data_IF_754880864514
#
_entry.id   IF_754880864514
#
_cell.length_a   1.000
_cell.length_b   1.000
_cell.length_c   1.000
_cell.angle_alpha   90.00
_cell.angle_beta   90.00
_cell.angle_gamma   90.00
#
_symmetry.space_group_name_H-M   'P 1'
#
loop_
_entity.id
_entity.type
_entity.pdbx_description
1 polymer ?
#
# COMPACT_ATOMS: atom_id res chain seq x y z
N UNK A 1 -23.54 -13.99 -6.30
CA UNK A 1 -22.88 -13.24 -5.20
C UNK A 1 -22.81 -14.14 -3.97
N UNK A 2 -21.76 -14.32 -3.54
CA UNK A 2 -21.76 -16.03 -2.41
C UNK A 2 -21.64 -14.74 -1.14
N UNK A 3 -22.79 -15.96 -0.01
CA UNK A 3 -23.73 -14.80 0.78
C UNK A 3 -22.20 -14.98 2.10
N UNK A 4 -21.94 -13.68 2.94
CA UNK A 4 -21.16 -13.86 3.61
C UNK A 4 -21.05 -14.87 4.77
N UNK A 5 -19.83 -15.38 4.81
CA UNK A 5 -19.75 -16.04 6.06
C UNK A 5 -19.63 -15.42 7.84
N UNK A 6 -20.42 -15.56 8.23
CA UNK A 6 -20.98 -15.31 9.28
C UNK A 6 -20.56 -15.77 11.05
N UNK A 7 -19.72 -15.39 11.82
CA UNK A 7 -19.64 -15.24 13.47
C UNK A 7 -19.43 -17.56 12.89
N UNK A 8 -18.22 -17.31 12.32
CA UNK A 8 -17.65 -18.94 12.05
C UNK A 8 -16.19 -18.85 12.82
N UNK A 9 -16.27 -20.05 13.72
CA UNK A 9 -14.91 -20.54 14.40
C UNK A 9 -14.23 -21.26 13.65
N UNK A 10 -13.02 -20.60 12.92
CA UNK A 10 -12.01 -21.58 12.21
C UNK A 10 -10.87 -21.39 13.20
N UNK A 11 -10.76 -21.67 14.96
CA UNK A 11 -9.70 -21.06 15.93
C UNK A 11 -8.93 -22.43 15.43
N UNK A 12 -7.45 -22.33 15.47
CA UNK A 12 -6.86 -23.32 15.52
C UNK A 12 -7.18 -24.86 14.25
N UNK A 13 -7.94 -24.63 13.57
CA UNK A 13 -8.16 -25.41 12.16
C UNK A 13 -7.24 -25.11 10.83
N UNK A 14 -6.75 -26.47 10.32
CA UNK A 14 -6.25 -26.56 9.57
C UNK A 14 -7.02 -26.15 8.26
N UNK A 15 -6.18 -25.20 7.94
CA UNK A 15 -6.75 -24.29 6.55
C UNK A 15 -5.64 -24.26 5.43
N UNK A 16 -4.44 -25.14 5.40
CA UNK A 16 -3.51 -24.86 4.84
C UNK A 16 -3.73 -25.31 3.29
N UNK A 17 -3.14 -23.95 2.28
CA UNK A 17 -4.04 -23.89 1.17
C UNK A 17 -5.17 -23.98 0.50
N UNK A 18 -6.22 -23.84 1.63
CA UNK A 18 -7.04 -23.33 1.12
C UNK A 18 -7.74 -22.40 0.38
N UNK A 19 -8.49 -22.30 -0.03
CA UNK A 19 -9.09 -21.07 -1.60
C UNK A 19 -10.17 -20.42 -0.64
N UNK A 20 -9.87 -19.45 -0.54
CA UNK A 20 -10.97 -18.22 -0.51
C UNK A 20 -11.19 -16.87 -1.36
N UNK A 21 -10.52 -17.12 -2.28
CA UNK A 21 -10.62 -16.03 -3.31
C UNK A 21 -12.24 -15.46 -3.87
N UNK A 22 -12.37 -13.91 -3.15
CA UNK A 22 -13.10 -13.33 -3.95
C UNK A 22 -14.34 -13.44 -2.37
N UNK A 23 -13.95 -13.95 -1.20
CA UNK A 23 -14.98 -14.20 -0.09
C UNK A 23 -15.20 -13.21 0.90
N UNK A 24 -16.30 -13.17 1.32
CA UNK A 24 -16.92 -12.07 2.24
C UNK A 24 -17.10 -12.92 3.64
N UNK A 25 -15.80 -11.98 5.07
CA UNK A 25 -15.94 -12.54 6.22
C UNK A 25 -16.22 -11.68 7.01
N UNK A 26 -17.33 -11.40 7.92
CA UNK A 26 -17.72 -10.97 9.34
C UNK A 26 -18.13 -11.53 10.33
N UNK A 27 -17.14 -10.99 11.52
CA UNK A 27 -16.30 -11.16 12.62
C UNK A 27 -16.47 -13.00 12.83
N UNK A 28 -15.75 -13.56 11.97
CA UNK A 28 -15.02 -14.47 11.59
C UNK A 28 -13.15 -14.64 12.77
N UNK A 29 -13.77 -15.77 13.13
CA UNK A 29 -12.39 -15.98 14.26
C UNK A 29 -11.58 -17.31 13.75
N UNK A 30 -10.56 -16.86 12.96
CA UNK A 30 -9.11 -17.56 12.55
C UNK A 30 -8.47 -17.48 13.39
N UNK A 31 -8.51 -17.29 14.43
CA UNK A 31 -6.74 -17.26 15.84
C UNK A 31 -6.28 -18.55 15.69
N UNK A 32 -4.84 -18.30 15.62
CA UNK A 32 -4.44 -19.47 15.54
C UNK A 32 -4.25 -20.61 14.49
N UNK A 33 -5.27 -20.08 13.70
CA UNK A 33 -5.58 -20.87 12.46
C UNK A 33 -4.13 -21.68 11.42
N UNK A 34 -4.09 -22.80 10.95
CA UNK A 34 -3.24 -23.33 10.21
C UNK A 34 -3.18 -22.97 8.60
N UNK A 35 -2.76 -21.39 8.19
CA UNK A 35 -3.48 -20.45 6.92
C UNK A 35 -2.08 -20.57 5.98
N UNK A 36 -0.72 -21.71 5.90
CA UNK A 36 0.38 -21.27 5.34
C UNK A 36 -0.34 -21.99 3.60
N UNK A 37 0.10 -20.46 2.82
CA UNK A 37 -0.17 -21.04 1.53
C UNK A 37 -1.37 -20.83 0.99
N UNK A 38 -2.61 -20.63 2.35
CA UNK A 38 -4.21 -20.13 1.55
C UNK A 38 -4.15 -18.49 0.79
N UNK A 39 -5.12 -18.74 0.16
CA UNK A 39 -5.22 -18.17 -1.07
C UNK A 39 -6.42 -17.04 -0.20
N UNK A 40 -6.76 -15.62 0.01
CA UNK A 40 -6.92 -14.96 0.42
C UNK A 40 -7.13 -13.62 -0.37
N UNK A 41 -6.99 -13.44 -1.56
CA UNK A 41 -7.54 -12.75 -2.79
C UNK A 41 -8.11 -12.17 -2.49
N UNK A 42 -8.69 -10.76 -2.76
CA UNK A 42 -9.77 -10.01 -2.99
C UNK A 42 -11.00 -10.18 -1.82
N UNK A 43 -10.33 -10.73 -0.54
CA UNK A 43 -11.15 -11.57 0.47
C UNK A 43 -11.73 -9.80 1.51
N UNK A 44 -13.05 -9.68 1.88
CA UNK A 44 -13.72 -8.82 2.75
C UNK A 44 -13.26 -9.50 3.97
N UNK A 45 -12.50 -9.06 5.18
CA UNK A 45 -12.13 -9.59 6.38
C UNK A 45 -12.92 -8.26 7.43
N UNK A 46 -14.05 -8.07 7.35
CA UNK A 46 -15.09 -7.17 8.37
C UNK A 46 -14.68 -7.76 10.04
N UNK A 47 -13.91 -6.81 10.57
CA UNK A 47 -14.02 -7.53 12.50
C UNK A 47 -13.59 -9.05 12.45
N UNK A 48 -12.46 -9.49 11.71
CA UNK A 48 -12.20 -10.98 11.55
C UNK A 48 -10.97 -10.93 12.92
N UNK A 49 -10.79 -11.93 13.61
CA UNK A 49 -9.81 -11.96 14.57
C UNK A 49 -8.71 -13.14 13.37
N UNK A 50 -7.65 -13.23 13.37
CA UNK A 50 -6.28 -14.15 12.78
C UNK A 50 -5.27 -13.87 13.65
N UNK A 51 -5.36 -13.37 14.77
CA UNK A 51 -4.46 -13.06 16.50
C UNK A 51 -3.56 -15.43 16.19
N UNK A 52 -2.67 -14.72 16.01
CA UNK A 52 -1.29 -15.96 16.42
C UNK A 52 -1.66 -16.85 14.92
N UNK A 53 -2.21 -16.41 13.64
CA UNK A 53 -2.42 -17.20 12.79
C UNK A 53 -1.84 -17.06 12.21
N UNK A 54 -1.07 -18.61 11.36
CA UNK A 54 0.02 -18.57 10.62
C UNK A 54 -0.02 -18.69 9.02
N UNK A 55 -0.30 -17.78 8.36
CA UNK A 55 -0.15 -16.87 7.03
C UNK A 55 0.95 -17.02 5.98
N UNK A 56 1.91 -18.04 6.85
CA UNK A 56 3.16 -18.25 5.68
C UNK A 56 2.95 -18.51 4.37
N UNK A 57 3.28 -17.89 3.59
CA UNK A 57 3.38 -17.77 2.18
C UNK A 57 1.50 -17.44 1.55
N UNK A 58 0.86 -17.03 2.26
CA UNK A 58 -0.53 -16.60 2.03
C UNK A 58 -0.74 -15.64 1.10
N UNK A 59 -1.18 -16.11 -0.27
CA UNK A 59 -1.43 -14.57 -0.71
C UNK A 59 -2.82 -13.64 -0.33
N UNK A 60 -2.57 -12.46 0.27
CA UNK A 60 -3.58 -11.53 0.94
C UNK A 60 -3.67 -10.13 0.02
N UNK A 61 -3.63 -10.51 -1.85
CA UNK A 61 -3.66 -9.63 -2.40
C UNK A 61 -4.95 -9.06 -2.53
N UNK A 62 -5.17 -7.71 -2.47
CA UNK A 62 -6.45 -6.80 -2.29
C UNK A 62 -7.15 -7.20 -1.05
N UNK A 63 -6.52 -7.91 -0.40
CA UNK A 63 -7.52 -8.43 1.09
C UNK A 63 -7.79 -6.65 1.80
N UNK A 64 -9.22 -6.71 1.85
CA UNK A 64 -9.55 -5.60 2.81
C UNK A 64 -9.70 -6.75 4.47
N UNK A 65 -8.70 -5.66 4.95
CA UNK A 65 -7.98 -6.48 6.84
C UNK A 65 -9.00 -4.82 7.79
N UNK A 66 -9.52 -4.40 6.95
CA UNK A 66 -9.63 -2.76 8.08
C UNK A 66 -10.36 -3.26 8.97
N UNK A 67 -9.86 -2.70 10.31
CA UNK A 67 -10.71 -3.20 11.87
C UNK A 67 -10.40 -4.57 12.15
N UNK A 68 -9.84 -5.54 11.42
CA UNK A 68 -9.70 -7.06 11.83
C UNK A 68 -8.38 -6.90 12.76
N UNK A 69 -8.35 -8.24 13.56
CA UNK A 69 -7.03 -8.52 14.98
C UNK A 69 -5.73 -9.34 14.03
N UNK A 70 -5.20 -8.98 13.62
CA UNK A 70 -3.61 -10.12 13.14
C UNK A 70 -2.61 -9.44 14.03
N UNK A 71 -2.69 -9.42 15.41
CA UNK A 71 -1.87 -9.70 16.59
C UNK A 71 -1.17 -10.94 16.57
N UNK A 72 0.33 -10.50 16.83
CA UNK A 72 1.05 -12.03 16.61
C UNK A 72 0.92 -12.86 15.06
N UNK A 73 0.22 -12.45 14.29
CA UNK A 73 0.14 -13.26 12.74
C UNK A 73 1.19 -13.87 12.10
N UNK A 74 1.88 -14.85 12.00
CA UNK A 74 3.14 -15.09 11.01
C UNK A 74 2.69 -14.88 9.13
N UNK A 75 2.84 -13.40 8.83
CA UNK A 75 2.94 -13.58 7.48
C UNK A 75 4.65 -13.29 6.52
N UNK A 76 5.02 -14.57 6.51
CA UNK A 76 6.35 -14.88 6.86
C UNK A 76 6.11 -15.11 5.08
N UNK A 77 6.93 -14.84 4.10
CA UNK A 77 6.91 -14.73 2.78
C UNK A 77 5.49 -14.60 2.07
N UNK A 78 4.22 -13.92 2.51
CA UNK A 78 3.07 -13.46 2.19
C UNK A 78 3.36 -12.20 0.87
N UNK A 79 2.43 -12.58 0.14
CA UNK A 79 1.95 -11.47 -0.37
C UNK A 79 0.85 -10.46 -0.11
N UNK A 80 1.12 -8.85 0.03
CA UNK A 80 -0.09 -8.36 0.74
C UNK A 80 -0.15 -7.32 -0.74
N UNK A 81 0.06 -7.46 -1.67
CA UNK A 81 0.30 -6.36 -3.10
C UNK A 81 -1.56 -5.51 -2.76
N UNK A 82 -1.99 -4.87 -2.29
CA UNK A 82 -3.16 -3.59 -2.16
C UNK A 82 -4.11 -4.01 -0.86
N UNK A 83 -3.17 -4.86 0.15
CA UNK A 83 -4.18 -5.18 1.41
C UNK A 83 -4.37 -3.84 2.17
N UNK A 84 -5.80 -3.83 2.31
CA UNK A 84 -5.75 -2.84 3.40
C UNK A 84 -5.98 -2.93 4.81
N UNK A 85 -5.18 -2.07 5.35
CA UNK A 85 -4.41 -2.65 7.08
C UNK A 85 -4.85 -1.20 7.77
N UNK A 86 -5.72 -0.46 7.66
CA UNK A 86 -6.20 1.02 8.31
C UNK A 86 -6.87 0.50 9.39
N UNK A 87 -6.43 0.69 10.39
CA UNK A 87 -7.12 0.22 11.91
C UNK A 87 -6.91 -1.41 12.06
N UNK A 88 -6.30 -1.87 11.61
CA UNK A 88 -5.80 -3.51 11.91
C UNK A 88 -5.00 -3.47 12.93
N UNK A 89 -5.06 -4.34 13.84
CA UNK A 89 -3.91 -4.65 14.79
C UNK A 89 -2.85 -5.39 14.51
N UNK A 90 -1.77 -4.78 14.26
CA UNK A 90 -0.85 -5.47 13.63
C UNK A 90 0.38 -5.60 14.89
N UNK A 91 0.07 -5.80 15.93
CA UNK A 91 0.89 -5.70 17.43
C UNK A 91 1.10 -7.01 16.96
N UNK A 92 2.80 -6.86 17.02
CA UNK A 92 3.60 -8.58 16.75
C UNK A 92 3.74 -9.35 15.73
N UNK A 93 3.29 -8.37 15.00
CA UNK A 93 3.05 -9.29 13.55
C UNK A 93 4.43 -9.63 13.37
N UNK A 94 4.38 -11.23 12.68
CA UNK A 94 6.31 -11.51 12.44
C UNK A 94 6.32 -11.86 10.75
N UNK A 95 7.12 -10.92 10.15
CA UNK A 95 7.30 -11.25 8.84
C UNK A 95 8.62 -11.05 8.24
N UNK A 96 9.20 -11.64 6.87
CA UNK A 96 10.08 -11.74 6.51
C UNK A 96 10.70 -11.07 5.16
N UNK A 97 12.21 -11.06 5.12
CA UNK A 97 12.48 -10.60 4.03
C UNK A 97 11.93 -10.58 2.33
N UNK A 98 11.04 -12.01 2.33
CA UNK A 98 10.70 -12.13 1.21
C UNK A 98 8.88 -12.12 1.29
N UNK A 99 8.68 -11.60 3.06
CA UNK A 99 7.16 -10.69 2.80
C UNK A 99 6.64 -9.52 2.03
N UNK A 100 5.97 -9.64 0.86
CA UNK A 100 6.39 -8.80 -0.32
C UNK A 100 5.04 -7.34 0.09
N UNK A 101 5.20 -6.27 0.01
CA UNK A 101 4.50 -5.22 -0.13
C UNK A 101 3.88 -4.80 1.33
N UNK A 102 4.68 -5.55 2.70
CA UNK A 102 4.62 -5.03 4.10
C UNK A 102 5.84 -4.21 4.84
N UNK A 103 7.09 -4.13 4.41
CA UNK A 103 7.67 -3.14 4.56
C UNK A 103 7.36 -1.56 3.36
N UNK A 104 8.22 -0.72 4.09
CA UNK A 104 8.64 0.58 3.09
C UNK A 104 8.89 0.26 1.70
N UNK A 105 8.15 0.37 1.07
CA UNK A 105 8.58 0.40 -0.49
C UNK A 105 9.52 1.76 -0.87
N UNK A 106 9.13 2.70 -0.43
CA UNK A 106 10.72 3.84 -0.58
C UNK A 106 11.92 3.24 0.00
N UNK A 107 12.64 3.92 -0.11
CA UNK A 107 13.91 4.14 0.64
C UNK A 107 13.73 4.25 1.80
N UNK A 108 14.32 4.39 2.86
CA UNK A 108 14.05 5.08 4.46
C UNK A 108 14.62 6.47 4.40
N UNK A 109 16.08 6.23 4.12
CA UNK A 109 17.10 7.40 4.28
C UNK A 109 17.64 7.28 2.87
N UNK A 110 18.71 8.48 2.74
CA UNK A 110 19.19 8.96 1.54
C UNK A 110 18.36 9.86 0.88
N UNK A 111 18.81 10.73 0.24
CA UNK A 111 18.02 11.25 -1.36
C UNK A 111 17.59 10.56 -2.48
N UNK A 112 16.41 10.57 -3.70
CA UNK A 112 16.51 9.45 -3.85
C UNK A 112 15.77 10.63 -5.19
N UNK A 113 15.35 9.45 -6.34
CA UNK A 113 14.50 9.89 -7.82
C UNK A 113 12.88 9.50 -7.29
N UNK A 114 12.03 10.43 -7.25
CA UNK A 114 10.67 9.81 -7.54
C UNK A 114 9.86 10.10 -8.61
N UNK A 115 8.99 9.62 -9.20
CA UNK A 115 7.82 10.36 -10.05
C UNK A 115 6.00 10.29 -9.91
N UNK A 116 6.00 11.15 -10.39
CA UNK A 116 4.66 11.98 -10.72
C UNK A 116 3.45 12.09 -11.50
N UNK A 117 2.69 11.40 -11.70
CA UNK A 117 1.58 11.25 -12.71
C UNK A 117 0.88 12.91 -12.61
N UNK A 118 0.72 13.22 -13.62
CA UNK A 118 -0.35 14.55 -13.65
C UNK A 118 -0.93 14.71 -14.68
N UNK A 119 -2.08 15.91 -14.65
CA UNK A 119 -2.72 15.81 -15.68
C UNK A 119 -1.98 16.50 -16.73
N UNK A 120 -2.31 16.40 -18.12
CA UNK A 120 -2.12 16.74 -19.23
C UNK A 120 -1.19 15.51 -19.52
N UNK A 121 -1.24 14.54 -19.51
CA UNK A 121 -0.19 12.96 -19.94
C UNK A 121 1.12 13.94 -19.39
N UNK A 122 1.37 14.72 -18.39
CA UNK A 122 2.54 14.88 -17.57
C UNK A 122 3.16 14.14 -16.73
N UNK A 123 4.37 13.75 -16.66
CA UNK A 123 5.27 13.41 -15.24
C UNK A 123 6.19 14.12 -15.07
N UNK A 124 6.45 14.29 -13.48
CA UNK A 124 7.08 14.76 -13.01
C UNK A 124 8.10 14.18 -12.29
N UNK A 125 9.43 14.63 -12.61
CA UNK A 125 10.52 14.07 -12.03
C UNK A 125 11.27 14.95 -10.74
N UNK A 126 11.09 13.73 -9.28
CA UNK A 126 10.53 14.66 -8.13
C UNK A 126 12.26 14.32 -7.75
N UNK A 127 13.22 15.31 -6.97
CA UNK A 127 13.80 14.49 -5.82
C UNK A 127 12.96 14.68 -4.67
N UNK A 128 13.52 13.84 -3.76
CA UNK A 128 12.99 13.17 -2.66
C UNK A 128 14.07 13.75 -1.52
N UNK A 129 14.00 14.48 -0.84
CA UNK A 129 15.50 14.92 -0.37
C UNK A 129 15.60 13.64 1.31
N UNK A 130 17.09 13.72 1.70
CA UNK A 130 17.03 12.68 2.77
C UNK A 130 16.46 13.09 4.03
N UNK A 131 15.81 14.14 4.09
CA UNK A 131 15.11 14.84 5.29
C UNK A 131 13.53 15.24 4.88
N UNK A 132 13.23 14.45 3.84
CA UNK A 132 11.79 14.43 3.66
C UNK A 132 11.25 13.10 4.60
N UNK A 133 9.64 13.74 5.13
CA UNK A 133 9.18 12.37 5.49
C UNK A 133 8.54 11.41 4.58
N UNK A 134 8.28 10.65 4.64
CA UNK A 134 8.00 9.64 3.74
C UNK A 134 7.55 8.00 4.27
N UNK A 135 6.61 7.83 3.33
CA UNK A 135 5.78 6.39 3.42
C UNK A 135 5.82 5.43 2.59
N UNK A 136 4.81 4.32 2.59
CA UNK A 136 4.12 3.70 1.59
C UNK A 136 3.30 2.38 2.36
N UNK A 137 1.77 2.75 1.62
CA UNK A 137 1.47 1.52 2.57
C UNK A 137 1.73 0.06 1.96
N UNK A 138 0.81 -1.23 1.69
CA UNK A 138 0.86 -2.35 0.52
C UNK A 138 1.12 -2.29 -1.04
N UNK A 139 1.52 -1.08 -1.44
CA UNK A 139 1.47 -1.19 -3.27
C UNK A 139 2.77 -0.24 -3.54
N UNK A 140 3.04 0.28 -4.69
CA UNK A 140 4.47 1.02 -4.92
C UNK A 140 4.33 2.57 -4.98
N UNK A 141 2.82 2.46 -4.79
CA UNK A 141 2.62 4.10 -4.30
C UNK A 141 3.38 4.54 -3.38
N UNK A 142 3.89 5.43 -3.20
CA UNK A 142 4.84 6.48 -2.09
C UNK A 142 4.26 7.77 -2.05
N UNK A 143 4.49 8.21 -0.18
CA UNK A 143 4.09 9.21 0.02
C UNK A 143 5.28 9.92 0.76
N UNK A 144 5.28 11.36 0.28
CA UNK A 144 6.47 12.18 0.52
C UNK A 144 5.79 13.42 1.71
N UNK A 145 6.27 14.18 2.48
CA UNK A 145 5.76 15.90 2.38
C UNK A 145 6.45 16.58 1.99
N UNK A 146 7.48 16.26 1.61
CA UNK A 146 8.37 17.70 0.40
C UNK A 146 9.06 17.01 -0.50
N UNK A 147 9.40 17.50 -1.83
CA UNK A 147 9.78 17.42 -3.07
C UNK A 147 10.43 18.44 -3.47
N UNK A 148 11.77 18.65 -4.39
CA UNK A 148 12.30 19.31 -5.66
C UNK A 148 11.87 18.88 -6.85
N UNK A 149 10.95 19.57 -7.66
CA UNK A 149 10.89 19.57 -8.92
C UNK A 149 12.19 19.49 -10.11
N UNK A 150 12.24 18.18 -10.79
CA UNK A 150 13.63 18.62 -11.60
C UNK A 150 13.42 18.54 -13.35
N UNK A 151 12.25 17.80 -13.36
CA UNK A 151 11.66 17.88 -14.82
C UNK A 151 10.50 17.88 -15.07
N UNK A 152 9.54 18.11 -15.67
CA UNK A 152 8.14 18.19 -16.14
C UNK A 152 8.28 17.61 -17.92
N UNK A 153 7.75 16.53 -17.96
CA UNK A 153 7.82 16.12 -19.33
C UNK A 153 6.01 15.61 -20.01
N UNK A 154 5.75 15.67 -21.21
CA UNK A 154 5.13 14.71 -21.47
C UNK A 154 5.50 13.16 -21.22
N UNK A 155 4.51 11.91 -21.22
CA UNK A 155 4.72 10.44 -21.36
C UNK A 155 4.89 10.43 -22.52
N UNK A 156 4.57 10.63 -23.82
CA UNK A 156 4.56 10.26 -24.99
C UNK A 156 5.27 10.78 -25.89
N UNK A 157 5.56 11.89 -25.59
CA UNK A 157 6.38 12.71 -26.62
C UNK A 157 7.73 13.02 -26.40
N UNK A 158 8.03 13.31 -24.57
CA UNK A 158 8.87 13.83 -24.04
C UNK A 158 8.99 15.12 -24.17
N UNK A 159 8.39 16.14 -24.71
CA UNK A 159 8.21 17.15 -24.47
C UNK A 159 8.38 18.11 -23.60
N UNK A 160 9.09 19.25 -22.88
CA UNK A 160 9.24 19.90 -21.87
C UNK A 160 8.34 21.15 -21.09
N UNK A 161 7.76 21.08 -20.39
CA UNK A 161 7.44 21.69 -19.60
C UNK A 161 7.30 22.45 -17.94
N UNK A 162 7.22 23.92 -18.24
CA UNK A 162 7.66 24.22 -16.85
C UNK A 162 6.45 24.02 -15.64
N UNK A 163 5.32 23.70 -15.75
CA UNK A 163 4.37 23.90 -14.73
C UNK A 163 3.76 22.16 -15.07
N UNK A 164 3.11 21.32 -14.03
CA UNK A 164 2.28 20.49 -14.13
C UNK A 164 0.86 20.20 -13.05
N UNK A 165 -0.43 19.95 -12.98
CA UNK A 165 -1.16 19.99 -11.72
C UNK A 165 -1.64 18.51 -11.56
N UNK A 166 -1.37 18.42 -9.85
CA UNK A 166 -1.74 17.18 -9.59
C UNK A 166 -3.31 16.69 -9.97
N UNK A 167 -3.62 15.46 -10.28
CA UNK A 167 -4.68 14.73 -9.89
C UNK A 167 -5.74 14.92 -9.17
N UNK A 168 -5.04 15.09 -8.09
CA UNK A 168 -5.79 15.05 -6.69
C UNK A 168 -5.94 15.86 -6.11
N UNK A 169 -5.67 17.23 -6.83
CA UNK A 169 -5.59 18.94 -6.01
C UNK A 169 -5.23 19.77 -7.16
N UNK A 170 -6.27 20.13 -7.74
CA UNK A 170 -6.45 21.38 -8.61
C UNK A 170 -5.16 22.57 -8.67
N UNK A 171 -5.15 22.97 -7.24
CA UNK A 171 -3.95 24.03 -6.72
C UNK A 171 -3.09 23.76 -6.48
N UNK A 172 -2.90 22.35 -6.45
CA UNK A 172 -1.63 21.48 -6.22
C UNK A 172 -0.30 21.96 -7.51
N UNK A 173 0.44 22.81 -7.56
CA UNK A 173 0.95 22.64 -8.63
C UNK A 173 2.46 23.01 -8.41
N UNK A 174 3.00 21.66 -9.47
CA UNK A 174 4.67 21.20 -9.40
C UNK A 174 5.35 22.63 -10.96
N UNK A 175 6.10 23.21 -10.17
CA UNK A 175 6.58 24.19 -11.20
C UNK A 175 8.74 23.72 -11.31
N UNK A 176 9.00 23.84 -12.41
CA UNK A 176 10.47 23.29 -12.73
C UNK A 176 11.42 24.22 -11.86
N UNK A 177 12.20 23.09 -11.20
CA UNK A 177 13.06 24.04 -10.08
C UNK A 177 12.88 24.50 -8.98
N UNK A 178 11.63 24.11 -8.33
CA UNK A 178 11.08 25.03 -7.18
C UNK A 178 10.92 23.74 -6.33
N UNK A 179 10.78 23.89 -5.49
CA UNK A 179 10.17 22.78 -3.79
C UNK A 179 8.67 23.19 -3.79
N UNK A 180 8.12 21.93 -3.38
CA UNK A 180 6.65 21.42 -3.09
C UNK A 180 6.69 20.96 -1.55
N UNK A 181 5.53 21.10 -1.72
CA UNK A 181 5.32 21.02 0.37
C UNK A 181 4.07 20.55 0.69
N UNK A 182 3.33 19.33 1.12
CA UNK A 182 2.50 18.93 0.77
C UNK A 182 1.95 19.13 2.62
N UNK A 183 1.43 20.17 3.05
CA UNK A 183 1.23 20.47 4.83
C UNK A 183 0.11 19.50 5.04
N UNK A 184 -1.01 18.53 4.38
CA UNK A 184 -1.68 17.48 4.62
C UNK A 184 -1.05 16.16 4.92
N UNK A 185 0.48 16.37 4.88
CA UNK A 185 1.63 14.37 4.84
C UNK A 185 0.36 13.84 6.55
N UNK A 186 0.10 12.58 5.64
CA UNK A 186 -0.58 11.40 6.91
C UNK A 186 0.78 10.61 6.97
N UNK A 187 1.26 10.50 8.19
CA UNK A 187 2.54 9.77 8.70
C UNK A 187 1.68 8.28 8.72
N UNK A 188 0.70 7.95 9.06
CA UNK A 188 -0.11 7.00 8.98
C UNK A 188 -0.40 6.33 7.55
N UNK A 189 1.03 5.16 7.46
CA UNK A 189 1.37 4.51 6.10
C UNK A 189 0.14 3.75 5.61
N UNK A 190 -0.84 3.47 6.62
CA UNK A 190 -2.15 2.33 6.44
C UNK A 190 -3.36 3.15 5.82
N UNK A 191 -3.78 4.60 6.01
CA UNK A 191 -3.96 5.30 5.54
C UNK A 191 -3.80 5.14 4.07
N UNK A 192 -4.29 4.53 3.07
CA UNK A 192 -3.12 4.67 2.05
C UNK A 192 -3.71 5.90 0.81
N UNK A 193 -5.01 6.39 0.58
CA UNK A 193 -5.66 7.31 -0.16
C UNK A 193 -5.50 8.63 0.57
N UNK A 194 -4.35 8.99 1.55
CA UNK A 194 -4.54 10.01 2.41
C UNK A 194 -3.52 11.26 1.68
N UNK A 195 -3.31 12.42 2.67
CA UNK A 195 -2.36 13.62 2.17
C UNK A 195 -1.04 13.39 1.87
N UNK A 196 -0.47 13.77 1.10
CA UNK A 196 1.02 13.56 0.96
C UNK A 196 1.36 13.81 -1.04
N UNK A 197 2.71 14.26 -0.72
CA UNK A 197 2.78 14.20 -2.69
C UNK A 197 2.81 12.53 -2.60
N UNK A 198 1.97 12.08 -3.67
CA UNK A 198 1.92 10.76 -4.27
C UNK A 198 3.48 10.66 -4.90
N UNK A 199 3.94 9.48 -5.14
CA UNK A 199 5.01 9.18 -5.85
C UNK A 199 5.32 7.91 -6.52
N UNK A 200 6.04 7.37 -7.32
CA UNK A 200 6.89 6.20 -7.35
C UNK A 200 7.69 6.38 -7.85
N UNK A 201 8.51 5.14 -7.62
CA UNK A 201 9.99 4.97 -7.55
C UNK A 201 10.82 5.02 -9.07
N UNK A 202 10.17 4.28 -9.87
CA UNK A 202 10.37 4.31 -11.74
C UNK A 202 9.04 5.57 -12.16
N UNK A 203 9.18 5.59 -13.12
CA UNK A 203 8.78 6.40 -14.54
C UNK A 203 8.04 5.34 -14.90
N UNK A 204 8.36 4.07 -15.32
CA UNK A 204 7.47 3.16 -15.69
C UNK A 204 6.02 2.85 -14.35
N UNK A 205 6.40 2.37 -13.20
CA UNK A 205 5.20 2.29 -12.50
C UNK A 205 4.21 3.70 -12.60
N UNK A 206 4.79 5.06 -12.39
CA UNK A 206 4.26 6.20 -12.18
C UNK A 206 3.33 6.52 -13.87
N UNK A 207 3.46 6.23 -15.17
CA UNK A 207 2.74 5.89 -15.88
C UNK A 207 1.98 4.69 -16.18
N UNK A 208 1.91 3.65 -15.67
CA UNK A 208 0.81 2.93 -15.26
C UNK A 208 -0.19 2.82 -14.37
N UNK A 209 -0.06 3.99 -13.79
CA UNK A 209 -0.58 4.16 -12.17
C UNK A 209 -1.76 5.49 -13.55
N UNK A 210 -3.00 4.64 -13.33
CA UNK A 210 -4.28 5.17 -13.78
C UNK A 210 -4.22 5.12 -15.38
#
# INVERSE_FOLDING_TARGET
MNAPLKNKDYSYANLRHSDFHDRIFEQVDFSHAYLTGANFDNCLCVDCDFSDARLVNASLQGTDFQWSRLCGADISGANLFFAMLEHADLTGIIHDAQTKFFDLYCPAEGAFIGYKKCFDHRIVQLLIPANARRTSATNSCCRCDKAKVLTIKDMYTNEAYEEAISYVDGDFIYRVGKWVVAENFNPNRWADSTGGIHFWLTRKEAEGYM
#
